data_IF_344773221647
#
_entry.id   IF_344773221647
#
_cell.length_a   1.000
_cell.length_b   1.000
_cell.length_c   1.000
_cell.angle_alpha   90.00
_cell.angle_beta   90.00
_cell.angle_gamma   90.00
#
_symmetry.space_group_name_H-M   'P 1'
#
loop_
_entity.id
_entity.type
_entity.pdbx_description
1 polymer ?
#
# COMPACT_ATOMS: atom_id res chain seq x y z
N UNK A 1 15.10 -14.23 15.15
CA UNK A 1 15.29 -13.41 16.64
C UNK A 1 13.80 -12.40 16.42
N UNK A 2 13.13 -13.21 17.72
CA UNK A 2 11.85 -11.72 17.33
C UNK A 2 11.74 -10.53 17.65
N UNK A 3 13.06 -9.99 18.25
CA UNK A 3 12.74 -8.32 18.37
C UNK A 3 13.42 -7.58 17.01
N UNK A 4 13.87 -8.30 16.19
CA UNK A 4 14.40 -7.98 14.95
C UNK A 4 13.01 -7.61 14.20
N UNK A 5 12.43 -8.78 14.30
CA UNK A 5 11.17 -8.91 12.71
C UNK A 5 10.06 -7.91 13.79
N UNK A 6 9.80 -8.00 14.98
CA UNK A 6 9.28 -6.73 15.25
C UNK A 6 9.82 -5.23 14.76
N UNK A 7 11.04 -4.82 14.82
CA UNK A 7 11.59 -3.64 14.47
C UNK A 7 11.69 -3.57 12.50
N UNK A 8 11.39 -4.69 12.29
CA UNK A 8 11.41 -4.75 10.64
C UNK A 8 12.70 -4.73 9.96
N UNK A 9 13.66 -4.64 11.10
CA UNK A 9 15.06 -5.09 10.40
C UNK A 9 16.17 -6.30 10.28
N UNK A 10 16.92 -6.60 9.53
CA UNK A 10 17.41 -7.53 9.51
C UNK A 10 18.45 -7.90 10.77
N UNK A 11 18.52 -9.67 11.25
CA UNK A 11 18.82 -9.39 12.40
C UNK A 11 20.70 -9.12 12.50
N UNK A 12 21.29 -9.24 11.29
CA UNK A 12 22.91 -8.39 11.42
C UNK A 12 22.44 -6.73 11.59
N UNK A 13 21.53 -6.03 11.50
CA UNK A 13 21.17 -4.78 11.35
C UNK A 13 21.07 -4.40 12.48
N UNK A 14 20.24 -5.62 13.84
CA UNK A 14 19.58 -5.38 15.26
C UNK A 14 21.02 -5.87 15.54
N UNK A 15 22.10 -6.01 15.59
CA UNK A 15 23.11 -6.39 16.29
C UNK A 15 24.24 -4.97 16.03
N UNK A 16 23.97 -4.33 14.37
CA UNK A 16 24.40 -3.10 14.62
C UNK A 16 24.00 -1.91 14.88
N UNK A 17 22.97 -2.20 15.64
CA UNK A 17 21.77 -0.79 16.10
C UNK A 17 21.77 -0.98 17.57
N UNK A 18 22.40 -3.05 18.17
CA UNK A 18 22.32 -2.58 19.69
C UNK A 18 23.48 -2.07 20.55
N UNK A 19 24.71 -2.31 19.13
CA UNK A 19 26.25 -1.73 19.56
C UNK A 19 26.12 -0.41 19.23
N UNK A 20 25.86 0.52 18.57
CA UNK A 20 25.51 1.51 18.36
C UNK A 20 25.20 2.14 19.73
N UNK A 21 23.77 1.66 20.32
CA UNK A 21 22.94 2.02 21.44
C UNK A 21 24.24 2.22 22.76
N UNK A 22 24.89 0.75 22.89
CA UNK A 22 25.56 0.34 24.51
C UNK A 22 26.88 1.31 24.19
N UNK A 23 27.59 1.41 22.98
CA UNK A 23 29.23 2.11 22.79
C UNK A 23 29.16 3.56 22.68
N UNK A 24 28.07 4.25 21.93
CA UNK A 24 27.81 5.16 21.55
C UNK A 24 28.50 5.35 19.93
N UNK A 25 29.18 4.52 19.46
CA UNK A 25 29.49 4.51 18.53
C UNK A 25 29.25 3.46 17.33
N UNK A 26 30.05 4.00 15.98
CA UNK A 26 29.42 2.94 14.65
C UNK A 26 30.52 1.71 15.17
N UNK A 27 29.76 0.57 14.37
CA UNK A 27 30.88 -0.81 14.69
C UNK A 27 31.73 -0.71 13.97
N UNK A 28 32.63 -1.24 14.02
CA UNK A 28 33.54 -2.09 13.14
C UNK A 28 33.50 -2.85 12.18
N UNK A 29 32.88 -3.13 11.18
CA UNK A 29 32.26 -4.38 10.81
C UNK A 29 32.96 -5.94 10.70
N UNK A 30 34.22 -5.78 10.89
CA UNK A 30 34.69 -7.37 11.38
C UNK A 30 34.55 -7.79 12.35
N UNK A 31 34.58 -6.77 13.82
CA UNK A 31 34.37 -6.86 14.88
C UNK A 31 33.34 -7.60 15.21
N UNK A 32 31.93 -6.63 14.81
CA UNK A 32 30.62 -6.99 14.80
C UNK A 32 30.33 -8.42 13.87
N UNK A 33 30.85 -8.63 13.07
CA UNK A 33 30.32 -10.29 12.09
C UNK A 33 30.86 -10.96 13.12
N UNK A 34 32.55 -10.72 13.86
CA UNK A 34 32.76 -12.04 14.56
C UNK A 34 31.77 -12.35 15.79
N UNK A 35 30.72 -11.25 16.21
CA UNK A 35 30.06 -11.28 17.38
C UNK A 35 28.82 -11.70 16.82
N UNK A 36 28.42 -11.60 15.50
CA UNK A 36 27.17 -12.39 14.60
C UNK A 36 27.59 -13.52 14.05
N UNK A 37 28.62 -13.99 13.57
CA UNK A 37 29.03 -14.93 13.74
C UNK A 37 28.99 -16.28 15.19
N UNK A 38 29.67 -16.08 15.69
CA UNK A 38 29.04 -16.86 17.33
C UNK A 38 27.84 -16.63 17.61
N UNK A 39 26.99 -15.97 17.54
CA UNK A 39 25.90 -15.78 17.60
C UNK A 39 24.88 -16.82 17.27
N UNK A 40 24.91 -17.11 15.38
CA UNK A 40 24.71 -17.43 14.52
C UNK A 40 24.71 -18.67 14.55
N UNK A 41 26.67 -19.59 14.80
CA UNK A 41 26.85 -21.03 15.20
C UNK A 41 26.95 -21.42 16.74
N UNK A 42 27.06 -20.50 17.62
CA UNK A 42 26.63 -20.86 18.81
C UNK A 42 26.30 -20.73 20.07
N UNK A 43 25.11 -19.85 19.55
CA UNK A 43 23.28 -18.97 19.90
C UNK A 43 24.17 -17.79 21.31
N UNK A 44 25.30 -18.13 21.16
CA UNK A 44 25.88 -16.85 22.10
C UNK A 44 25.24 -15.18 21.67
N UNK A 45 24.18 -15.13 22.49
CA UNK A 45 23.63 -13.78 22.30
C UNK A 45 25.02 -12.53 23.04
N UNK A 46 25.41 -11.91 22.92
CA UNK A 46 25.87 -10.89 23.62
C UNK A 46 25.04 -9.88 24.76
N UNK A 47 25.07 -9.49 25.78
CA UNK A 47 24.59 -8.45 26.70
C UNK A 47 23.89 -7.78 25.80
N UNK A 48 24.54 -6.83 25.63
CA UNK A 48 24.59 -5.81 24.94
C UNK A 48 23.07 -6.02 23.70
N UNK A 49 23.27 -6.65 22.87
CA UNK A 49 21.69 -7.29 22.53
C UNK A 49 21.00 -8.26 23.00
N UNK A 50 21.24 -9.14 23.96
CA UNK A 50 20.21 -9.19 25.18
C UNK A 50 19.28 -8.84 25.66
N UNK A 51 19.69 -7.29 26.28
CA UNK A 51 19.44 -6.31 26.67
C UNK A 51 18.72 -5.36 25.92
N UNK A 52 19.35 -5.17 24.84
CA UNK A 52 17.99 -4.57 23.81
C UNK A 52 17.00 -4.90 23.19
N UNK A 53 17.20 -6.38 23.03
CA UNK A 53 15.91 -7.64 22.39
C UNK A 53 14.77 -6.77 23.40
N UNK A 54 15.39 -7.40 25.06
CA UNK A 54 14.41 -6.84 26.04
C UNK A 54 13.89 -5.64 25.96
N UNK A 55 14.11 -4.88 25.78
CA UNK A 55 13.94 -3.62 25.71
C UNK A 55 12.62 -3.34 24.45
N UNK A 56 13.01 -3.75 23.44
CA UNK A 56 12.33 -3.83 22.04
C UNK A 56 11.31 -4.69 22.06
N UNK A 57 11.09 -6.18 23.17
CA UNK A 57 9.68 -7.11 22.99
C UNK A 57 8.69 -6.34 24.21
N UNK A 58 9.66 -5.56 24.94
CA UNK A 58 8.80 -4.96 26.32
C UNK A 58 7.83 -3.78 25.21
N UNK A 59 8.49 -2.85 24.72
CA UNK A 59 8.08 -1.96 23.87
C UNK A 59 6.46 -1.95 23.20
N UNK A 60 7.05 -3.20 22.03
CA UNK A 60 5.90 -4.00 21.22
C UNK A 60 5.12 -4.39 22.33
N UNK A 61 5.12 -5.44 22.80
CA UNK A 61 3.96 -5.69 24.18
C UNK A 61 3.29 -4.46 24.54
N UNK A 62 4.12 -3.51 24.79
CA UNK A 62 3.22 -2.55 25.26
C UNK A 62 2.12 -1.21 24.05
N UNK A 63 2.36 -1.64 22.80
CA UNK A 63 1.86 -1.38 21.36
C UNK A 63 2.76 0.28 21.39
N UNK A 64 4.14 0.73 22.34
CA UNK A 64 4.75 1.67 21.95
C UNK A 64 5.97 1.50 21.24
N UNK A 65 6.51 0.20 20.49
CA UNK A 65 7.09 0.27 19.54
C UNK A 65 7.17 1.33 18.40
N UNK A 66 8.32 2.36 18.91
CA UNK A 66 8.59 3.34 17.83
C UNK A 66 10.09 3.06 17.13
N UNK A 67 10.03 2.51 16.30
CA UNK A 67 11.41 2.08 15.19
C UNK A 67 12.07 3.85 14.67
N UNK A 68 11.78 4.80 14.67
CA UNK A 68 12.48 6.08 14.82
C UNK A 68 13.22 6.37 15.92
N UNK A 69 12.54 5.94 17.10
CA UNK A 69 13.24 7.05 18.62
C UNK A 69 14.23 5.58 18.92
N UNK A 70 14.22 4.35 18.14
CA UNK A 70 15.27 3.36 18.18
C UNK A 70 16.35 3.43 17.52
N UNK A 71 15.91 4.28 16.56
CA UNK A 71 17.14 4.56 15.47
C UNK A 71 17.23 3.40 13.79
N UNK A 72 16.24 2.60 14.18
CA UNK A 72 15.94 1.74 13.32
C UNK A 72 15.58 1.64 12.02
N UNK A 73 14.86 2.92 11.33
CA UNK A 73 14.74 3.49 10.48
C UNK A 73 15.82 3.56 8.93
N UNK A 74 16.82 3.57 9.23
CA UNK A 74 18.03 3.58 8.64
C UNK A 74 18.29 2.27 7.99
N UNK A 75 17.70 0.92 8.49
CA UNK A 75 18.27 -0.06 8.25
C UNK A 75 16.77 -0.80 7.91
N UNK A 76 15.61 0.28 8.03
CA UNK A 76 14.61 -0.96 7.91
C UNK A 76 14.26 -1.36 6.16
N UNK A 77 14.04 -2.70 6.35
CA UNK A 77 13.86 -3.64 5.25
C UNK A 77 12.75 -3.08 3.91
N UNK A 78 12.97 -2.46 3.32
CA UNK A 78 11.26 -2.27 2.37
C UNK A 78 11.84 -3.38 1.37
N UNK A 79 10.30 -4.70 1.48
CA UNK A 79 10.14 -5.67 0.60
C UNK A 79 10.89 -4.98 -0.78
N UNK A 80 12.18 -5.53 -1.30
CA UNK A 80 12.17 -5.00 -2.66
C UNK A 80 11.05 -5.51 -3.55
N UNK A 81 10.58 -4.18 -4.53
CA UNK A 81 9.15 -4.55 -5.23
C UNK A 81 9.29 -5.68 -6.05
N UNK A 82 8.50 -6.60 -6.00
CA UNK A 82 8.40 -7.92 -7.02
C UNK A 82 8.69 -7.19 -8.14
N UNK A 83 9.72 -8.28 -9.10
CA UNK A 83 10.50 -8.21 -10.12
C UNK A 83 9.36 -7.65 -11.38
N UNK A 84 8.00 -8.60 -11.43
CA UNK A 84 7.14 -8.22 -12.23
C UNK A 84 6.00 -7.13 -11.72
N UNK A 85 5.97 -6.43 -10.84
CA UNK A 85 5.82 -5.73 -10.11
C UNK A 85 4.56 -4.61 -11.35
N UNK A 86 5.64 -3.96 -11.72
CA UNK A 86 5.16 -2.86 -13.14
C UNK A 86 4.65 -3.77 -14.42
N UNK A 87 4.64 -4.74 -14.53
CA UNK A 87 4.08 -5.72 -15.45
C UNK A 87 2.62 -5.72 -14.90
N UNK A 88 2.49 -5.99 -13.98
CA UNK A 88 1.26 -6.19 -13.39
C UNK A 88 0.10 -4.93 -13.45
N UNK A 89 0.76 -4.30 -12.26
CA UNK A 89 0.47 -2.62 -12.69
C UNK A 89 -0.11 -2.11 -13.90
N UNK A 90 0.44 -2.28 -15.01
CA UNK A 90 0.57 -2.28 -16.57
C UNK A 90 -0.56 -2.93 -16.81
N UNK A 91 -0.45 -4.77 -16.72
CA UNK A 91 -1.79 -5.61 -17.04
C UNK A 91 -3.38 -5.01 -16.73
N UNK A 92 -3.03 -4.68 -14.84
CA UNK A 92 -4.47 -3.97 -14.43
C UNK A 92 -5.06 -2.73 -14.88
N UNK A 93 -4.03 -1.41 -15.24
CA UNK A 93 -4.69 -0.94 -15.83
C UNK A 93 -5.03 -0.48 -17.57
N UNK A 94 -4.35 -2.05 -18.17
CA UNK A 94 -5.14 -1.99 -19.65
C UNK A 94 -6.51 -2.87 -19.28
N UNK A 95 -6.48 -3.73 -18.31
CA UNK A 95 -7.70 -4.67 -18.16
C UNK A 95 -8.73 -3.46 -18.07
N UNK A 96 -8.22 -2.46 -16.99
CA UNK A 96 -9.29 -1.54 -16.53
C UNK A 96 -10.11 -0.92 -17.83
N UNK A 97 -8.89 0.00 -18.58
CA UNK A 97 -9.07 0.50 -19.92
C UNK A 97 -10.29 0.04 -20.87
N UNK A 98 -9.95 -1.05 -21.14
CA UNK A 98 -10.79 -2.27 -22.05
C UNK A 98 -11.84 -2.80 -21.04
N UNK A 99 -12.24 -2.49 -19.71
CA UNK A 99 -13.26 -2.67 -19.24
C UNK A 99 -14.40 -1.41 -19.14
N UNK A 100 -13.76 0.07 -19.30
CA UNK A 100 -14.33 1.02 -19.14
C UNK A 100 -14.98 1.43 -21.02
N UNK A 101 -13.88 0.88 -22.40
CA UNK A 101 -14.36 0.56 -23.47
C UNK A 101 -15.60 -0.32 -23.52
N UNK A 102 -15.24 -1.39 -23.30
CA UNK A 102 -16.64 -2.34 -23.03
C UNK A 102 -18.12 -1.75 -22.60
N UNK A 103 -17.93 -1.37 -21.87
CA UNK A 103 -19.07 -0.14 -21.01
C UNK A 103 -19.64 1.19 -21.80
N UNK A 104 -18.60 1.28 -22.49
CA UNK A 104 -19.09 2.36 -24.00
C UNK A 104 -19.67 1.39 -25.11
N UNK A 105 -19.21 0.97 -25.62
CA UNK A 105 -20.14 0.08 -26.69
C UNK A 105 -20.77 -1.18 -26.10
N UNK A 106 -21.57 -1.13 -24.99
CA UNK A 106 -22.59 -1.52 -24.47
C UNK A 106 -23.77 -0.59 -24.90
N UNK A 107 -24.40 -0.62 -26.43
CA UNK A 107 -25.28 0.08 -27.10
C UNK A 107 -27.12 -0.61 -26.25
N UNK A 108 -27.73 0.88 -25.62
CA UNK A 108 -28.62 0.36 -24.77
C UNK A 108 -29.94 0.04 -25.67
N UNK A 109 -30.42 -1.31 -25.20
CA UNK A 109 -31.26 -2.08 -25.87
C UNK A 109 -32.53 -1.60 -25.91
N UNK A 110 -33.50 -0.66 -26.01
CA UNK A 110 -34.91 -0.17 -25.25
C UNK A 110 -35.88 -1.10 -24.93
N UNK A 111 -35.65 -2.46 -25.31
CA UNK A 111 -36.46 -3.23 -25.17
C UNK A 111 -36.43 -4.30 -24.20
N UNK A 112 -35.02 -4.59 -23.60
CA UNK A 112 -34.47 -5.52 -22.57
C UNK A 112 -33.85 -4.66 -21.50
N UNK A 113 -33.53 -3.54 -21.33
CA UNK A 113 -33.25 -2.49 -20.38
C UNK A 113 -34.65 -1.22 -20.09
N UNK A 114 -34.66 -1.45 -18.48
CA UNK A 114 -35.34 -0.68 -17.59
C UNK A 114 -35.12 0.71 -18.39
N UNK A 115 -36.93 1.52 -18.58
CA UNK A 115 -36.79 2.53 -19.82
C UNK A 115 -36.22 3.60 -19.07
N UNK A 116 -34.66 4.21 -19.47
CA UNK A 116 -34.58 5.31 -19.43
C UNK A 116 -35.18 6.76 -19.19
N UNK A 117 -35.05 7.43 -17.69
CA UNK A 117 -35.91 8.36 -17.75
C UNK A 117 -35.33 9.60 -18.46
N UNK A 118 -36.11 10.35 -19.09
CA UNK A 118 -35.67 11.53 -20.19
C UNK A 118 -34.48 12.26 -20.12
N UNK A 119 -33.45 12.10 -19.00
CA UNK A 119 -32.04 12.61 -19.12
C UNK A 119 -31.74 11.65 -19.66
N UNK A 120 -31.13 11.31 -21.06
CA UNK A 120 -30.71 10.25 -21.99
C UNK A 120 -29.55 10.27 -21.37
N UNK A 121 -28.84 8.96 -20.74
CA UNK A 121 -28.13 8.59 -20.20
C UNK A 121 -27.43 7.69 -18.99
N UNK A 122 -26.49 7.09 -19.02
CA UNK A 122 -26.46 6.16 -18.03
C UNK A 122 -25.92 6.96 -15.98
N UNK A 123 -25.94 8.41 -16.46
CA UNK A 123 -25.46 9.56 -15.53
C UNK A 123 -26.99 9.49 -14.61
N UNK A 124 -26.38 9.87 -13.26
CA UNK A 124 -26.88 10.25 -12.12
C UNK A 124 -27.66 12.17 -13.03
N UNK A 125 -29.29 11.84 -12.82
CA UNK A 125 -29.97 13.04 -13.07
C UNK A 125 -29.33 14.49 -12.37
N UNK A 126 -28.83 15.09 -12.03
CA UNK A 126 -28.31 15.97 -11.32
C UNK A 126 -26.80 16.78 -12.03
N UNK A 127 -25.89 15.66 -12.70
CA UNK A 127 -25.38 15.61 -13.45
C UNK A 127 -25.68 16.40 -14.86
N UNK A 128 -26.32 15.90 -15.10
CA UNK A 128 -27.33 16.06 -16.83
C UNK A 128 -27.48 17.65 -16.26
N UNK A 129 -28.78 17.92 -15.94
CA UNK A 129 -29.06 19.03 -15.31
C UNK A 129 -27.65 20.30 -15.35
N UNK A 130 -26.74 20.14 -14.37
CA UNK A 130 -25.54 20.71 -14.52
C UNK A 130 -24.84 20.95 -15.69
N UNK A 131 -24.68 19.69 -16.70
CA UNK A 131 -24.38 19.61 -17.98
C UNK A 131 -25.16 21.16 -18.91
N UNK A 132 -26.04 20.87 -18.77
CA UNK A 132 -27.65 21.47 -19.59
C UNK A 132 -26.95 23.31 -19.31
N UNK A 133 -27.05 22.99 -17.83
CA UNK A 133 -27.09 24.68 -17.67
C UNK A 133 -25.49 25.28 -18.16
N UNK A 134 -24.73 24.59 -17.61
CA UNK A 134 -23.23 25.09 -18.25
C UNK A 134 -23.21 25.44 -20.09
N UNK A 135 -24.10 24.27 -20.35
CA UNK A 135 -23.91 24.65 -21.96
C UNK A 135 -24.65 25.48 -22.35
N UNK A 136 -25.68 26.34 -21.74
CA UNK A 136 -26.38 27.05 -22.44
C UNK A 136 -27.84 26.47 -22.92
N UNK A 137 -27.71 25.08 -23.71
CA UNK A 137 -28.21 24.75 -24.19
C UNK A 137 -29.67 24.14 -23.58
N UNK A 138 -30.77 24.21 -23.86
CA UNK A 138 -32.75 23.75 -23.29
C UNK A 138 -32.30 22.42 -23.10
N UNK A 139 -33.10 21.93 -21.91
CA UNK A 139 -33.36 20.61 -21.71
C UNK A 139 -34.11 19.73 -22.95
N UNK A 140 -33.92 18.39 -23.32
CA UNK A 140 -35.00 18.37 -24.33
C UNK A 140 -36.33 17.99 -23.63
N UNK A 141 -37.27 18.25 -25.18
CA UNK A 141 -38.41 17.89 -24.62
C UNK A 141 -39.17 16.66 -24.25
N UNK A 142 -39.73 15.89 -23.45
CA UNK A 142 -39.96 14.83 -23.01
C UNK A 142 -41.31 13.94 -23.83
N UNK A 143 -41.77 14.73 -24.14
CA UNK A 143 -43.51 14.35 -24.61
C UNK A 143 -43.53 13.33 -25.90
N UNK A 144 -42.10 13.08 -26.52
CA UNK A 144 -42.05 12.48 -27.37
C UNK A 144 -42.06 10.44 -27.21
N UNK A 145 -41.45 10.24 -26.23
CA UNK A 145 -41.17 8.91 -25.83
C UNK A 145 -42.45 8.13 -25.52
N UNK A 146 -43.54 8.71 -25.31
CA UNK A 146 -45.03 8.47 -24.39
C UNK A 146 -46.05 7.22 -25.76
N UNK A 147 -45.24 6.74 -26.62
CA UNK A 147 -46.58 5.93 -27.22
C UNK A 147 -45.67 5.48 -28.69
N UNK A 148 -45.28 3.71 -28.05
CA UNK A 148 -45.35 2.85 -29.28
C UNK A 148 -46.08 2.39 -30.10
N UNK A 149 -46.69 3.05 -30.90
CA UNK A 149 -47.59 2.63 -31.69
C UNK A 149 -46.80 1.38 -32.52
#
# INVERSE_FOLDING_TARGET
>A
MKAAEALGVSEYDFFRLAFRRWSGREAEEKALERFFVAYMFQQNVPVWVRHFSREVLSRDAAGKLDAAELGALKYRRHPPPHRNGPLYIGLMGAMMVLYCVALLDISYDPQTSAPMPCYGGPGLKVIAEMAYAVSGKEPPNCENFKNPR
#
